data_IF_292824511738
#
_entry.id   IF_292824511738
#
_cell.length_a   1.000
_cell.length_b   1.000
_cell.length_c   1.000
_cell.angle_alpha   90.00
_cell.angle_beta   90.00
_cell.angle_gamma   90.00
#
_symmetry.space_group_name_H-M   'P 1'
#
loop_
_entity.id
_entity.type
_entity.pdbx_description
1 polymer ?
2 polymer ?
3 polymer ?
4 polymer ?
5 water ?
#
loop_
_entity_poly.entity_id
_entity_poly.type
_entity_poly.pdbx_seq_one_letter_code
_entity_poly.pdbx_strand_id
1 'polydeoxyribonucleotide' '(DG)(DC)(DA)(DG)(DT)(DG)(DT)(DC)(DC)(DG)(DA)(DT)(DA)(DA)(DT)(DT)(DT)(DA)(DT)(DA)(DA)(DA)' ?
2 'polydeoxyribonucleotide' '(DT)(DT)(DA)(DT)(DC)(DG)(DG)(DA)(DC)(DA)(DC)(DT)(DG)' ?
3 'polydeoxyribonucleotide' '(DC)(DA)(DG)(DT)(DG)(DT)(DC)(DC)(DG)(DA)(DT)(DA)(DA)(DT)(DT)(DT)(DA)(DT)(DA)(DA)(DA)' ?
#
# COMPACT_ATOMS: atom_id res chain seq x y z
N UNK E 1 18.70 26.20 22.76
CA UNK E 1 17.96 25.12 22.06
C UNK E 1 16.83 24.72 22.98
N UNK E 2 15.78 24.12 22.42
CA UNK E 2 14.65 23.68 23.20
C UNK E 2 14.33 22.22 22.87
N UNK E 3 13.69 21.54 23.82
CA UNK E 3 13.31 20.15 23.66
C UNK E 3 11.80 20.16 23.63
N UNK E 4 11.23 19.83 22.47
CA UNK E 4 9.79 19.82 22.30
C UNK E 4 9.29 18.42 22.10
N UNK E 5 7.98 18.24 22.22
CA UNK E 5 7.39 16.93 22.01
C UNK E 5 6.17 17.04 21.13
N UNK E 6 5.76 15.93 20.53
CA UNK E 6 4.58 15.92 19.67
C UNK E 6 3.85 14.60 19.69
N UNK E 7 2.55 14.65 19.46
CA UNK E 7 1.74 13.45 19.46
C UNK E 7 0.46 13.59 18.66
N UNK E 8 0.34 12.75 17.64
CA UNK E 8 -0.86 12.68 16.83
C UNK E 8 -1.65 11.65 17.59
N UNK E 9 -2.96 11.84 17.72
CA UNK E 9 -3.78 10.91 18.47
C UNK E 9 -4.80 10.15 17.65
N UNK E 10 -4.87 8.84 17.89
CA UNK E 10 -5.82 7.96 17.22
C UNK E 10 -7.05 7.97 18.12
N UNK E 11 -8.22 7.76 17.52
CA UNK E 11 -9.50 7.75 18.24
C UNK E 11 -9.78 9.15 18.83
N UNK E 12 -9.19 9.47 19.98
CA UNK E 12 -9.39 10.78 20.59
C UNK E 12 -8.64 10.92 21.92
N UNK E 13 -8.97 11.99 22.63
CA UNK E 13 -8.38 12.34 23.92
C UNK E 13 -7.96 11.22 24.85
N UNK E 14 -8.74 10.14 24.90
CA UNK E 14 -8.39 9.02 25.77
C UNK E 14 -7.08 8.36 25.39
N UNK E 15 -6.88 8.14 24.08
CA UNK E 15 -5.65 7.51 23.60
C UNK E 15 -4.49 8.48 23.81
N UNK E 16 -4.80 9.76 23.65
CA UNK E 16 -3.83 10.85 23.79
C UNK E 16 -2.93 10.82 25.01
N UNK E 17 -3.53 10.98 26.20
CA UNK E 17 -2.77 11.00 27.44
C UNK E 17 -1.67 9.94 27.54
N UNK E 18 -1.92 8.76 26.99
CA UNK E 18 -0.92 7.69 27.02
C UNK E 18 0.33 8.14 26.24
N UNK E 19 0.12 8.78 25.09
CA UNK E 19 1.23 9.28 24.28
C UNK E 19 1.88 10.45 25.01
N UNK E 20 1.07 11.35 25.56
CA UNK E 20 1.59 12.51 26.27
C UNK E 20 2.35 12.11 27.52
N UNK E 21 2.04 10.93 28.05
CA UNK E 21 2.69 10.40 29.23
C UNK E 21 4.06 9.83 28.86
N UNK E 22 4.10 9.10 27.75
CA UNK E 22 5.34 8.50 27.28
C UNK E 22 6.39 9.60 27.02
N UNK E 23 5.97 10.73 26.43
CA UNK E 23 6.87 11.84 26.16
C UNK E 23 7.37 12.46 27.45
N UNK E 24 6.53 12.45 28.48
CA UNK E 24 6.93 12.99 29.78
C UNK E 24 7.96 12.04 30.39
N UNK E 25 7.72 10.75 30.23
CA UNK E 25 8.62 9.71 30.72
C UNK E 25 9.95 9.81 29.95
N UNK E 26 9.90 10.41 28.77
CA UNK E 26 11.07 10.60 27.92
C UNK E 26 11.86 11.79 28.40
N UNK E 27 11.16 12.77 28.99
CA UNK E 27 11.83 13.93 29.50
C UNK E 27 11.29 15.26 29.01
N UNK E 28 10.40 15.24 28.03
CA UNK E 28 9.87 16.50 27.52
C UNK E 28 9.14 17.24 28.62
N UNK E 29 9.32 18.54 28.66
CA UNK E 29 8.66 19.35 29.67
C UNK E 29 7.18 19.29 29.39
N UNK E 30 6.42 18.95 30.42
CA UNK E 30 4.96 18.82 30.34
C UNK E 30 4.20 19.97 29.68
N UNK E 31 4.85 21.10 29.40
CA UNK E 31 4.17 22.20 28.74
C UNK E 31 4.74 22.42 27.34
N UNK E 32 5.87 21.77 27.08
CA UNK E 32 6.54 21.86 25.79
C UNK E 32 6.17 20.67 24.92
N UNK E 33 5.01 20.11 25.19
CA UNK E 33 4.48 18.97 24.45
C UNK E 33 3.33 19.50 23.60
N UNK E 34 3.26 19.04 22.35
CA UNK E 34 2.17 19.46 21.46
C UNK E 34 1.43 18.23 20.96
N UNK E 35 0.10 18.27 21.01
CA UNK E 35 -0.71 17.15 20.60
C UNK E 35 -1.72 17.54 19.53
N UNK E 36 -2.14 16.55 18.76
CA UNK E 36 -3.12 16.73 17.69
C UNK E 36 -4.01 15.52 17.60
N UNK E 37 -5.31 15.72 17.76
CA UNK E 37 -6.28 14.64 17.65
C UNK E 37 -6.47 14.46 16.15
N UNK E 38 -6.11 13.28 15.64
CA UNK E 38 -6.20 12.99 14.20
C UNK E 38 -7.56 13.30 13.57
N UNK E 39 -7.77 14.56 13.23
CA UNK E 39 -8.99 15.05 12.63
C UNK E 39 -9.46 14.22 11.44
N UNK E 40 -8.50 13.81 10.60
CA UNK E 40 -8.82 13.01 9.44
C UNK E 40 -9.50 13.82 8.36
N UNK E 41 -10.72 14.27 8.64
CA UNK E 41 -11.53 15.04 7.71
C UNK E 41 -10.80 16.13 6.94
N UNK E 42 -10.12 17.02 7.65
CA UNK E 42 -9.39 18.11 7.00
C UNK E 42 -7.92 18.20 7.36
N UNK E 43 -7.17 18.90 6.52
CA UNK E 43 -5.74 19.11 6.72
C UNK E 43 -5.58 20.43 7.48
N UNK E 44 -5.51 20.35 8.80
CA UNK E 44 -5.35 21.53 9.65
C UNK E 44 -4.14 21.44 10.58
N UNK E 45 -4.17 20.49 11.52
CA UNK E 45 -3.09 20.27 12.48
C UNK E 45 -2.76 21.53 13.30
N UNK E 46 -3.66 21.91 14.21
CA UNK E 46 -3.45 23.10 15.02
C UNK E 46 -2.22 23.04 15.93
N UNK E 47 -2.14 22.03 16.78
CA UNK E 47 -1.00 21.89 17.68
C UNK E 47 0.32 21.90 16.92
N UNK E 48 0.35 21.22 15.78
CA UNK E 48 1.54 21.15 14.95
C UNK E 48 1.88 22.51 14.36
N UNK E 49 0.88 23.21 13.83
CA UNK E 49 1.11 24.54 13.26
C UNK E 49 1.69 25.49 14.30
N UNK E 50 1.50 25.15 15.58
CA UNK E 50 2.04 25.94 16.67
C UNK E 50 3.52 25.57 16.81
N UNK E 51 3.80 24.28 16.89
CA UNK E 51 5.15 23.74 17.03
C UNK E 51 6.05 24.28 15.93
N UNK E 52 5.56 24.17 14.70
CA UNK E 52 6.30 24.63 13.53
C UNK E 52 6.65 26.11 13.63
N UNK E 53 5.95 26.82 14.51
CA UNK E 53 6.20 28.23 14.68
C UNK E 53 7.09 28.54 15.87
N UNK E 54 6.95 27.78 16.95
CA UNK E 54 7.77 28.03 18.13
C UNK E 54 9.19 27.53 17.95
N UNK E 55 9.37 26.59 17.03
CA UNK E 55 10.70 26.07 16.79
C UNK E 55 11.56 27.01 15.97
N UNK E 56 12.82 27.10 16.37
CA UNK E 56 13.80 27.90 15.67
C UNK E 56 14.94 26.92 15.54
N UNK E 57 15.85 27.20 14.62
CA UNK E 57 17.00 26.35 14.37
C UNK E 57 17.62 25.87 15.67
N UNK E 58 18.06 24.61 15.69
CA UNK E 58 18.69 24.06 16.88
C UNK E 58 17.80 23.23 17.77
N UNK E 59 16.51 23.54 17.77
CA UNK E 59 15.56 22.81 18.60
C UNK E 59 15.54 21.32 18.30
N UNK E 60 14.87 20.57 19.17
CA UNK E 60 14.75 19.14 19.02
C UNK E 60 13.31 18.75 19.33
N UNK E 61 12.69 17.97 18.47
CA UNK E 61 11.33 17.52 18.69
C UNK E 61 11.41 16.02 18.91
N UNK E 62 10.73 15.55 19.94
CA UNK E 62 10.68 14.13 20.28
C UNK E 62 9.28 13.65 19.93
N UNK E 63 9.19 12.42 19.42
CA UNK E 63 7.90 11.83 19.08
C UNK E 63 8.01 10.31 19.21
N UNK E 64 6.95 9.68 19.71
CA UNK E 64 6.91 8.24 19.93
C UNK E 64 7.36 7.38 18.75
N UNK E 65 6.73 7.58 17.58
CA UNK E 65 7.08 6.79 16.39
C UNK E 65 6.66 7.49 15.11
N UNK E 66 7.32 7.16 14.01
CA UNK E 66 7.03 7.77 12.72
C UNK E 66 5.57 8.13 12.48
N UNK E 67 4.68 7.15 12.60
CA UNK E 67 3.26 7.39 12.34
C UNK E 67 2.54 8.18 13.41
N UNK E 68 3.27 9.03 14.14
CA UNK E 68 2.69 9.89 15.17
C UNK E 68 3.08 11.32 14.82
N UNK E 69 3.81 11.47 13.72
CA UNK E 69 4.27 12.75 13.26
C UNK E 69 3.54 13.13 11.97
N UNK E 70 3.01 12.13 11.28
CA UNK E 70 2.31 12.39 10.03
C UNK E 70 1.18 11.42 9.72
N UNK E 71 0.41 11.76 8.69
CA UNK E 71 -0.71 10.93 8.24
C UNK E 71 -0.13 9.92 7.25
N UNK E 72 0.03 10.37 6.01
CA UNK E 72 0.58 9.51 4.97
C UNK E 72 2.07 9.81 4.87
N UNK E 73 2.84 8.81 4.46
CA UNK E 73 4.29 8.93 4.31
C UNK E 73 4.69 10.27 3.67
N UNK E 74 3.98 10.66 2.62
CA UNK E 74 4.25 11.91 1.91
C UNK E 74 4.19 13.14 2.83
N UNK E 75 3.35 13.07 3.86
CA UNK E 75 3.21 14.18 4.81
C UNK E 75 4.52 14.26 5.60
N UNK E 76 5.02 13.10 6.04
CA UNK E 76 6.26 13.03 6.78
C UNK E 76 7.40 13.57 5.93
N UNK E 77 7.49 13.09 4.69
CA UNK E 77 8.56 13.53 3.78
C UNK E 77 8.78 15.03 3.86
N UNK E 78 7.82 15.82 3.38
CA UNK E 78 7.97 17.26 3.41
C UNK E 78 7.96 17.88 4.80
N UNK E 79 7.17 17.30 5.71
CA UNK E 79 7.10 17.80 7.09
C UNK E 79 8.49 17.77 7.72
N UNK E 80 9.21 16.69 7.46
CA UNK E 80 10.56 16.50 7.95
C UNK E 80 11.45 17.46 7.17
N UNK E 81 11.29 17.47 5.84
CA UNK E 81 12.08 18.37 4.99
C UNK E 81 12.03 19.79 5.54
N UNK E 82 10.87 20.15 6.08
CA UNK E 82 10.68 21.47 6.66
C UNK E 82 11.56 21.59 7.91
N UNK E 83 11.29 20.77 8.91
CA UNK E 83 12.05 20.80 10.15
C UNK E 83 13.57 20.77 9.94
N UNK E 84 14.04 20.05 8.93
CA UNK E 84 15.47 19.94 8.61
C UNK E 84 16.08 21.25 8.14
N UNK E 85 15.49 21.81 7.08
CA UNK E 85 15.97 23.07 6.51
C UNK E 85 15.99 24.14 7.61
N UNK E 86 14.95 24.13 8.45
CA UNK E 86 14.80 25.05 9.57
C UNK E 86 15.84 24.76 10.67
N UNK E 87 16.68 23.75 10.44
CA UNK E 87 17.70 23.39 11.41
C UNK E 87 17.19 22.58 12.58
N UNK E 88 15.90 22.29 12.57
CA UNK E 88 15.29 21.53 13.63
C UNK E 88 15.39 20.05 13.33
N UNK E 89 15.56 19.26 14.38
CA UNK E 89 15.66 17.82 14.23
C UNK E 89 14.58 17.11 15.05
N UNK E 90 14.30 15.85 14.75
CA UNK E 90 13.25 15.12 15.46
C UNK E 90 13.75 13.73 15.79
N UNK E 91 13.35 13.20 16.94
CA UNK E 91 13.78 11.87 17.30
C UNK E 91 12.60 10.95 17.52
N UNK E 92 12.59 9.82 16.80
CA UNK E 92 11.53 8.87 16.96
C UNK E 92 11.98 7.93 18.07
N UNK E 93 11.53 8.25 19.29
CA UNK E 93 11.87 7.51 20.50
C UNK E 93 11.93 6.00 20.37
N UNK E 94 10.78 5.36 20.11
CA UNK E 94 10.73 3.91 19.99
C UNK E 94 11.21 3.40 18.64
N UNK E 95 12.11 4.13 17.99
CA UNK E 95 12.63 3.70 16.69
C UNK E 95 14.10 4.00 16.54
N UNK E 96 14.65 4.80 17.45
CA UNK E 96 16.06 5.14 17.38
C UNK E 96 16.34 6.15 16.30
N UNK E 97 15.47 6.20 15.30
CA UNK E 97 15.61 7.11 14.18
C UNK E 97 15.68 8.54 14.67
N UNK E 98 16.60 9.29 14.11
CA UNK E 98 16.80 10.68 14.46
C UNK E 98 17.12 11.39 13.16
N UNK E 99 16.53 12.57 12.93
CA UNK E 99 16.82 13.29 11.69
C UNK E 99 18.02 14.19 11.90
N UNK E 100 18.82 13.86 12.90
CA UNK E 100 20.03 14.60 13.27
C UNK E 100 20.89 15.00 12.06
N UNK E 101 20.76 16.26 11.67
CA UNK E 101 21.54 16.80 10.56
C UNK E 101 21.40 16.07 9.23
N UNK E 102 22.47 15.38 8.84
CA UNK E 102 22.51 14.64 7.58
C UNK E 102 21.48 13.53 7.54
N UNK E 103 21.32 12.85 8.66
CA UNK E 103 20.38 11.74 8.79
C UNK E 103 19.04 12.16 8.22
N UNK E 104 18.61 13.37 8.55
CA UNK E 104 17.34 13.88 8.07
C UNK E 104 17.09 13.57 6.61
N UNK E 105 18.10 13.84 5.78
CA UNK E 105 18.04 13.60 4.35
C UNK E 105 17.88 12.12 4.07
N UNK E 106 18.61 11.30 4.81
CA UNK E 106 18.56 9.86 4.63
C UNK E 106 17.18 9.32 4.98
N UNK E 107 16.57 9.83 6.05
CA UNK E 107 15.25 9.37 6.45
C UNK E 107 14.25 9.63 5.33
N UNK E 108 14.20 10.86 4.84
CA UNK E 108 13.27 11.22 3.77
C UNK E 108 13.51 10.42 2.49
N UNK E 109 14.77 10.15 2.16
CA UNK E 109 15.09 9.38 0.96
C UNK E 109 14.41 8.02 1.04
N UNK E 110 14.47 7.39 2.21
CA UNK E 110 13.86 6.08 2.39
C UNK E 110 12.36 6.24 2.21
N UNK E 111 11.78 7.20 2.91
CA UNK E 111 10.35 7.45 2.83
C UNK E 111 9.86 7.56 1.38
N UNK E 112 10.58 8.29 0.54
CA UNK E 112 10.17 8.43 -0.85
C UNK E 112 10.70 7.29 -1.71
N UNK E 113 11.48 6.42 -1.11
CA UNK E 113 11.98 5.29 -1.86
C UNK E 113 10.91 4.22 -1.74
N UNK E 114 10.50 3.95 -0.52
CA UNK E 114 9.47 2.95 -0.27
C UNK E 114 8.11 3.34 -0.85
N UNK E 115 7.77 4.62 -0.81
CA UNK E 115 6.48 5.07 -1.33
C UNK E 115 6.29 4.87 -2.83
N UNK E 116 7.31 5.22 -3.60
CA UNK E 116 7.21 5.04 -5.03
C UNK E 116 7.46 3.56 -5.34
N UNK E 117 8.27 2.92 -4.51
CA UNK E 117 8.59 1.51 -4.70
C UNK E 117 7.33 0.68 -4.58
N UNK E 118 6.61 0.86 -3.47
CA UNK E 118 5.37 0.14 -3.21
C UNK E 118 4.35 0.48 -4.30
N UNK E 119 4.36 1.72 -4.77
CA UNK E 119 3.46 2.17 -5.82
C UNK E 119 3.71 1.45 -7.14
N UNK E 120 4.98 1.39 -7.53
CA UNK E 120 5.43 0.74 -8.76
C UNK E 120 5.12 -0.73 -8.77
N UNK E 121 5.31 -1.38 -7.63
CA UNK E 121 5.04 -2.80 -7.52
C UNK E 121 3.60 -3.05 -7.90
N UNK E 122 2.68 -2.33 -7.24
CA UNK E 122 1.25 -2.50 -7.48
C UNK E 122 0.82 -2.20 -8.90
N UNK E 123 1.39 -1.17 -9.51
CA UNK E 123 1.04 -0.85 -10.88
C UNK E 123 1.66 -1.91 -11.77
N UNK E 124 2.81 -2.43 -11.35
CA UNK E 124 3.52 -3.46 -12.10
C UNK E 124 2.61 -4.67 -12.28
N UNK E 125 2.04 -5.15 -11.17
CA UNK E 125 1.17 -6.33 -11.22
C UNK E 125 -0.14 -6.16 -12.01
N UNK E 126 -0.92 -5.14 -11.69
CA UNK E 126 -2.19 -4.91 -12.38
C UNK E 126 -1.98 -4.63 -13.86
N UNK E 127 -0.80 -4.15 -14.21
CA UNK E 127 -0.44 -3.81 -15.58
C UNK E 127 -0.79 -4.91 -16.58
N UNK E 128 -0.68 -6.16 -16.12
CA UNK E 128 -1.00 -7.33 -16.95
C UNK E 128 -2.46 -7.27 -17.38
N UNK E 129 -3.37 -7.34 -16.42
CA UNK E 129 -4.78 -7.30 -16.72
C UNK E 129 -5.17 -5.99 -17.38
N UNK E 130 -4.69 -4.88 -16.84
CA UNK E 130 -4.98 -3.56 -17.37
C UNK E 130 -4.82 -3.45 -18.88
N UNK E 131 -3.78 -4.07 -19.43
CA UNK E 131 -3.54 -4.02 -20.87
C UNK E 131 -4.18 -5.21 -21.59
N UNK E 132 -3.99 -6.41 -21.02
CA UNK E 132 -4.53 -7.64 -21.58
C UNK E 132 -6.02 -7.49 -21.77
N UNK E 133 -6.72 -7.29 -20.67
CA UNK E 133 -8.15 -7.14 -20.69
C UNK E 133 -8.58 -5.96 -21.53
N UNK E 134 -7.88 -4.83 -21.39
CA UNK E 134 -8.20 -3.65 -22.15
C UNK E 134 -8.23 -3.99 -23.64
N UNK E 135 -7.19 -4.67 -24.11
CA UNK E 135 -7.10 -5.06 -25.52
C UNK E 135 -8.23 -6.04 -25.81
N UNK E 136 -8.34 -7.05 -24.95
CA UNK E 136 -9.36 -8.09 -25.02
C UNK E 136 -10.75 -7.54 -25.37
N UNK E 137 -11.11 -6.40 -24.78
CA UNK E 137 -12.41 -5.81 -25.07
C UNK E 137 -13.29 -5.52 -23.86
N UNK E 138 -12.81 -5.83 -22.65
CA UNK E 138 -13.59 -5.56 -21.46
C UNK E 138 -13.89 -4.08 -21.44
N UNK E 139 -15.03 -3.72 -20.90
CA UNK E 139 -15.41 -2.33 -20.83
C UNK E 139 -14.91 -1.79 -19.51
N UNK E 140 -14.16 -0.72 -19.58
CA UNK E 140 -13.59 -0.06 -18.42
C UNK E 140 -14.39 1.16 -18.05
N UNK E 141 -14.23 1.59 -16.81
CA UNK E 141 -14.92 2.78 -16.35
C UNK E 141 -16.22 2.54 -15.62
N UNK E 142 -16.84 3.64 -15.22
CA UNK E 142 -18.11 3.64 -14.51
C UNK E 142 -19.23 3.09 -15.38
N UNK E 143 -20.09 2.27 -14.79
CA UNK E 143 -21.21 1.71 -15.52
C UNK E 143 -22.18 2.85 -15.86
N UNK E 144 -22.73 2.80 -17.07
CA UNK E 144 -23.68 3.82 -17.51
C UNK E 144 -24.94 3.67 -16.66
N UNK E 145 -25.53 4.79 -16.28
CA UNK E 145 -26.73 4.75 -15.47
C UNK E 145 -27.90 5.52 -16.05
N UNK E 146 -27.64 6.71 -16.59
CA UNK E 146 -28.70 7.51 -17.17
C UNK E 146 -29.43 6.73 -18.26
N UNK E 147 -30.75 6.80 -18.24
CA UNK E 147 -31.57 6.09 -19.22
C UNK E 147 -31.50 6.82 -20.55
N UNK E 148 -30.47 6.50 -21.32
CA UNK E 148 -30.23 7.12 -22.62
C UNK E 148 -31.36 7.04 -23.61
N UNK E 149 -32.07 5.91 -23.65
CA UNK E 149 -33.18 5.76 -24.59
C UNK E 149 -34.30 6.76 -24.29
N UNK E 150 -34.70 6.83 -23.03
CA UNK E 150 -35.75 7.75 -22.61
C UNK E 150 -35.28 9.16 -22.91
N UNK E 151 -34.01 9.43 -22.64
CA UNK E 151 -33.47 10.76 -22.88
C UNK E 151 -33.63 11.16 -24.34
N UNK E 152 -33.11 10.35 -25.24
CA UNK E 152 -33.18 10.66 -26.66
C UNK E 152 -34.62 10.74 -27.16
N UNK E 153 -35.50 9.98 -26.53
CA UNK E 153 -36.91 10.00 -26.91
C UNK E 153 -37.52 11.37 -26.62
N UNK E 154 -37.35 11.85 -25.39
CA UNK E 154 -37.89 13.15 -25.01
C UNK E 154 -37.38 14.19 -25.99
N UNK E 155 -36.12 14.05 -26.34
CA UNK E 155 -35.49 14.98 -27.27
C UNK E 155 -36.14 14.80 -28.62
N UNK E 156 -36.35 13.56 -29.03
CA UNK E 156 -36.96 13.27 -30.31
C UNK E 156 -38.40 13.73 -30.32
N UNK E 157 -38.97 13.84 -29.12
CA UNK E 157 -40.34 14.28 -28.90
C UNK E 157 -40.45 15.81 -29.00
N UNK E 158 -39.31 16.49 -29.06
CA UNK E 158 -39.31 17.94 -29.18
C UNK E 158 -39.02 18.65 -27.88
N UNK E 159 -38.93 17.89 -26.82
CA UNK E 159 -38.68 18.49 -25.52
C UNK E 159 -37.23 18.99 -25.43
N UNK E 160 -37.07 20.18 -24.88
CA UNK E 160 -35.76 20.78 -24.73
C UNK E 160 -34.93 20.09 -23.66
N UNK E 161 -33.63 20.41 -23.64
CA UNK E 161 -32.68 19.83 -22.70
C UNK E 161 -33.03 20.12 -21.25
N UNK E 162 -33.42 21.35 -20.99
CA UNK E 162 -33.79 21.75 -19.64
C UNK E 162 -34.94 20.90 -19.13
N UNK E 163 -35.89 20.57 -19.99
CA UNK E 163 -37.00 19.74 -19.56
C UNK E 163 -36.52 18.35 -19.22
N UNK E 164 -35.80 17.74 -20.14
CA UNK E 164 -35.32 16.38 -19.96
C UNK E 164 -34.61 16.19 -18.62
N UNK E 165 -33.67 17.08 -18.31
CA UNK E 165 -32.94 16.99 -17.05
C UNK E 165 -33.86 17.04 -15.85
N UNK E 166 -34.75 18.03 -15.84
CA UNK E 166 -35.70 18.23 -14.76
C UNK E 166 -36.55 16.98 -14.55
N UNK E 167 -37.16 16.52 -15.63
CA UNK E 167 -38.03 15.35 -15.59
C UNK E 167 -37.42 14.04 -15.12
N UNK E 168 -36.22 13.72 -15.58
CA UNK E 168 -35.60 12.47 -15.16
C UNK E 168 -34.40 12.60 -14.21
N UNK E 169 -34.30 13.73 -13.53
CA UNK E 169 -33.25 13.99 -12.56
C UNK E 169 -31.82 13.88 -13.06
N UNK E 170 -31.61 14.01 -14.35
CA UNK E 170 -30.27 13.91 -14.90
C UNK E 170 -29.65 15.30 -14.98
N UNK E 171 -28.33 15.36 -15.09
CA UNK E 171 -27.63 16.63 -15.19
C UNK E 171 -27.91 17.14 -16.60
N UNK E 172 -28.29 18.39 -16.71
CA UNK E 172 -28.60 18.98 -18.03
C UNK E 172 -27.51 18.71 -19.03
N UNK E 173 -26.25 18.91 -18.62
CA UNK E 173 -25.14 18.65 -19.50
C UNK E 173 -25.25 17.23 -20.05
N UNK E 174 -25.47 16.26 -19.15
CA UNK E 174 -25.59 14.86 -19.53
C UNK E 174 -26.60 14.69 -20.66
N UNK E 175 -27.66 15.51 -20.63
CA UNK E 175 -28.68 15.46 -21.66
C UNK E 175 -27.99 15.66 -22.99
N UNK E 176 -27.08 16.63 -23.03
CA UNK E 176 -26.32 16.93 -24.24
C UNK E 176 -25.31 15.85 -24.59
N UNK E 177 -24.58 15.38 -23.60
CA UNK E 177 -23.56 14.35 -23.82
C UNK E 177 -24.24 13.14 -24.44
N UNK E 178 -25.31 12.67 -23.81
CA UNK E 178 -26.06 11.52 -24.30
C UNK E 178 -26.59 11.77 -25.70
N UNK E 179 -27.07 12.98 -25.96
CA UNK E 179 -27.57 13.32 -27.27
C UNK E 179 -26.48 13.20 -28.33
N UNK E 180 -25.28 13.69 -28.01
CA UNK E 180 -24.15 13.65 -28.94
C UNK E 180 -23.50 12.29 -29.13
N UNK E 181 -23.52 11.45 -28.09
CA UNK E 181 -22.94 10.13 -28.21
C UNK E 181 -23.62 9.40 -29.38
N UNK E 182 -22.93 9.37 -30.51
CA UNK E 182 -23.40 8.71 -31.72
C UNK E 182 -24.51 9.38 -32.54
N UNK E 183 -25.07 10.47 -32.04
CA UNK E 183 -26.14 11.14 -32.78
C UNK E 183 -25.67 12.45 -33.43
N UNK F 1 35.54 -7.84 -4.43
CA UNK F 1 35.11 -9.20 -4.03
C UNK F 1 34.08 -9.67 -5.04
N UNK F 2 33.29 -10.67 -4.66
CA UNK F 2 32.26 -11.18 -5.54
C UNK F 2 31.13 -10.16 -5.49
N UNK F 3 30.82 -9.60 -6.65
CA UNK F 3 29.78 -8.61 -6.78
C UNK F 3 28.63 -9.26 -7.54
N UNK F 4 27.41 -9.13 -7.02
CA UNK F 4 26.27 -9.74 -7.67
C UNK F 4 25.20 -8.70 -7.99
N UNK F 5 24.28 -9.05 -8.89
CA UNK F 5 23.22 -8.13 -9.27
C UNK F 5 21.88 -8.82 -9.39
N UNK F 6 20.87 -8.30 -8.71
CA UNK F 6 19.55 -8.89 -8.75
C UNK F 6 18.53 -8.05 -9.53
N UNK F 7 17.81 -8.72 -10.42
CA UNK F 7 16.79 -8.06 -11.22
C UNK F 7 15.55 -8.93 -11.11
N UNK F 8 14.39 -8.33 -11.41
CA UNK F 8 13.11 -9.03 -11.34
C UNK F 8 12.07 -8.22 -12.11
N UNK F 9 11.14 -8.89 -12.77
CA UNK F 9 10.10 -8.20 -13.52
C UNK F 9 8.87 -9.07 -13.64
N UNK F 10 7.69 -8.44 -13.74
CA UNK F 10 6.42 -9.15 -13.85
C UNK F 10 6.33 -10.02 -15.11
N UNK F 11 6.43 -9.37 -16.27
CA UNK F 11 6.35 -10.06 -17.56
C UNK F 11 7.34 -9.43 -18.54
N UNK F 12 7.40 -8.11 -18.52
CA UNK F 12 8.27 -7.35 -19.41
C UNK F 12 9.73 -7.82 -19.41
N UNK F 13 10.08 -8.65 -20.40
CA UNK F 13 11.45 -9.13 -20.53
C UNK F 13 12.29 -7.89 -20.85
N UNK F 14 11.65 -6.92 -21.50
CA UNK F 14 12.28 -5.67 -21.89
C UNK F 14 12.72 -4.90 -20.65
N UNK F 15 11.82 -4.76 -19.67
CA UNK F 15 12.15 -4.05 -18.43
C UNK F 15 13.30 -4.77 -17.71
N UNK F 16 13.40 -6.08 -17.92
CA UNK F 16 14.46 -6.86 -17.30
C UNK F 16 15.80 -6.51 -17.94
N UNK F 17 15.85 -6.49 -19.27
CA UNK F 17 17.08 -6.15 -19.96
C UNK F 17 17.64 -4.86 -19.39
N UNK F 18 16.81 -3.83 -19.37
CA UNK F 18 17.19 -2.52 -18.85
C UNK F 18 17.87 -2.61 -17.51
N UNK F 19 17.35 -3.47 -16.64
CA UNK F 19 17.92 -3.65 -15.32
C UNK F 19 19.29 -4.29 -15.49
N UNK F 20 19.30 -5.51 -16.04
CA UNK F 20 20.52 -6.29 -16.26
C UNK F 20 21.66 -5.50 -16.89
N UNK F 21 21.35 -4.71 -17.90
CA UNK F 21 22.37 -3.92 -18.55
C UNK F 21 22.90 -2.86 -17.58
N UNK F 22 21.99 -2.26 -16.81
CA UNK F 22 22.39 -1.24 -15.84
C UNK F 22 23.20 -1.87 -14.71
N UNK F 23 22.92 -3.14 -14.43
CA UNK F 23 23.64 -3.86 -13.39
C UNK F 23 25.06 -4.12 -13.88
N UNK F 24 25.16 -4.68 -15.09
CA UNK F 24 26.46 -5.00 -15.68
C UNK F 24 27.39 -3.79 -15.65
N UNK F 25 26.82 -2.61 -15.88
CA UNK F 25 27.59 -1.36 -15.86
C UNK F 25 28.55 -1.29 -14.68
N UNK F 26 28.19 -1.92 -13.57
CA UNK F 26 29.04 -1.94 -12.40
C UNK F 26 29.53 -3.37 -12.13
N UNK F 27 28.64 -4.35 -12.25
CA UNK F 27 29.00 -5.74 -12.01
C UNK F 27 28.96 -6.49 -13.32
N UNK F 28 30.13 -6.67 -13.92
CA UNK F 28 30.26 -7.34 -15.22
C UNK F 28 29.85 -8.82 -15.30
N UNK F 29 30.15 -9.61 -14.26
CA UNK F 29 29.85 -11.03 -14.27
C UNK F 29 28.39 -11.44 -14.40
N UNK F 30 28.01 -11.83 -15.61
CA UNK F 30 26.64 -12.25 -15.91
C UNK F 30 26.29 -13.60 -15.28
N UNK F 31 27.30 -14.39 -14.93
CA UNK F 31 27.06 -15.69 -14.33
C UNK F 31 26.62 -15.47 -12.90
N UNK F 32 27.08 -14.37 -12.32
CA UNK F 32 26.74 -14.00 -10.95
C UNK F 32 25.35 -13.37 -10.88
N UNK F 33 25.04 -12.54 -11.87
CA UNK F 33 23.74 -11.87 -11.94
C UNK F 33 22.62 -12.90 -11.95
N UNK F 34 21.60 -12.67 -11.13
CA UNK F 34 20.47 -13.58 -11.06
C UNK F 34 19.18 -12.80 -11.23
N UNK F 35 18.46 -13.12 -12.30
CA UNK F 35 17.21 -12.46 -12.62
C UNK F 35 15.99 -13.30 -12.24
N UNK F 36 14.81 -12.69 -12.38
CA UNK F 36 13.55 -13.34 -12.06
C UNK F 36 12.37 -12.67 -12.76
N UNK F 37 11.31 -13.44 -12.94
CA UNK F 37 10.09 -12.97 -13.57
C UNK F 37 8.96 -13.64 -12.81
N UNK F 38 7.72 -13.43 -13.26
CA UNK F 38 6.55 -14.01 -12.62
C UNK F 38 6.58 -13.68 -11.13
N UNK F 39 6.63 -12.39 -10.83
CA UNK F 39 6.70 -11.87 -9.46
C UNK F 39 5.74 -12.54 -8.49
N UNK F 40 6.24 -12.88 -7.29
CA UNK F 40 5.39 -13.52 -6.30
C UNK F 40 6.01 -13.92 -4.98
N UNK F 41 5.64 -13.22 -3.92
CA UNK F 41 6.15 -13.53 -2.58
C UNK F 41 5.49 -14.82 -2.08
N UNK F 42 4.44 -15.24 -2.78
CA UNK F 42 3.71 -16.46 -2.45
C UNK F 42 4.44 -17.70 -2.97
N UNK F 43 5.23 -17.54 -4.04
CA UNK F 43 5.95 -18.68 -4.63
C UNK F 43 7.24 -18.37 -5.39
N UNK F 44 7.32 -17.21 -6.04
CA UNK F 44 8.50 -16.82 -6.82
C UNK F 44 9.69 -16.32 -5.98
N UNK F 45 10.77 -17.10 -6.01
CA UNK F 45 12.00 -16.79 -5.28
C UNK F 45 13.20 -17.49 -5.94
N UNK F 46 12.93 -18.37 -6.88
CA UNK F 46 13.96 -19.16 -7.58
C UNK F 46 15.28 -18.46 -7.86
N UNK F 47 15.27 -17.50 -8.78
CA UNK F 47 16.50 -16.76 -9.11
C UNK F 47 17.21 -16.27 -7.87
N UNK F 48 16.47 -15.59 -7.00
CA UNK F 48 17.02 -15.06 -5.76
C UNK F 48 17.67 -16.19 -4.96
N UNK F 49 17.06 -17.37 -5.03
CA UNK F 49 17.55 -18.53 -4.31
C UNK F 49 18.95 -18.93 -4.76
N UNK F 50 19.19 -18.93 -6.07
CA UNK F 50 20.53 -19.27 -6.57
C UNK F 50 21.53 -18.26 -6.04
N UNK F 51 21.06 -17.03 -5.89
CA UNK F 51 21.88 -15.94 -5.37
C UNK F 51 22.22 -16.21 -3.92
N UNK F 52 21.19 -16.45 -3.12
CA UNK F 52 21.36 -16.72 -1.70
C UNK F 52 22.51 -17.69 -1.41
N UNK F 53 22.39 -18.90 -1.92
CA UNK F 53 23.42 -19.93 -1.70
C UNK F 53 24.82 -19.63 -2.22
N UNK F 54 24.92 -18.82 -3.27
CA UNK F 54 26.24 -18.47 -3.81
C UNK F 54 26.93 -17.38 -3.00
N UNK F 55 26.12 -16.48 -2.46
CA UNK F 55 26.62 -15.34 -1.70
C UNK F 55 27.14 -15.58 -0.28
N UNK F 56 28.44 -15.39 -0.14
CA UNK F 56 29.12 -15.53 1.16
C UNK F 56 29.18 -14.15 1.79
N UNK F 57 29.75 -14.05 2.99
CA UNK F 57 29.85 -12.78 3.67
C UNK F 57 30.80 -11.81 2.97
N UNK F 58 30.58 -10.52 3.19
CA UNK F 58 31.41 -9.50 2.60
C UNK F 58 31.10 -9.32 1.13
N UNK F 59 29.93 -9.80 0.72
CA UNK F 59 29.51 -9.70 -0.68
C UNK F 59 28.55 -8.54 -0.84
N UNK F 60 28.45 -8.02 -2.06
CA UNK F 60 27.54 -6.92 -2.35
C UNK F 60 26.55 -7.31 -3.44
N UNK F 61 25.27 -7.12 -3.16
CA UNK F 61 24.23 -7.40 -4.13
C UNK F 61 23.77 -6.04 -4.68
N UNK F 62 23.73 -5.92 -5.98
CA UNK F 62 23.32 -4.67 -6.60
C UNK F 62 21.94 -4.81 -7.21
N UNK F 63 21.04 -3.92 -6.80
CA UNK F 63 19.68 -3.93 -7.32
C UNK F 63 19.50 -2.54 -7.93
N UNK F 64 18.54 -2.43 -8.83
CA UNK F 64 18.26 -1.18 -9.51
C UNK F 64 17.43 -0.24 -8.64
N UNK F 65 16.34 -0.77 -8.08
CA UNK F 65 15.43 0.01 -7.23
C UNK F 65 14.79 -0.86 -6.13
N UNK F 66 14.26 -0.22 -5.09
CA UNK F 66 13.62 -0.97 -4.01
C UNK F 66 12.57 -1.91 -4.56
N UNK F 67 11.81 -1.45 -5.54
CA UNK F 67 10.75 -2.26 -6.13
C UNK F 67 11.22 -3.45 -6.98
N UNK F 68 12.49 -3.83 -6.87
CA UNK F 68 13.01 -4.95 -7.64
C UNK F 68 13.46 -6.09 -6.73
N UNK F 69 13.48 -5.85 -5.43
CA UNK F 69 13.93 -6.88 -4.50
C UNK F 69 12.89 -7.90 -4.07
N UNK F 70 11.69 -7.45 -3.72
CA UNK F 70 10.66 -8.39 -3.31
C UNK F 70 9.30 -7.95 -3.78
N UNK F 71 8.37 -8.88 -3.93
CA UNK F 71 7.05 -8.51 -4.40
C UNK F 71 6.39 -7.52 -3.44
N UNK F 72 6.31 -7.87 -2.17
CA UNK F 72 5.71 -6.96 -1.20
C UNK F 72 6.85 -6.22 -0.53
N UNK F 73 6.60 -4.98 -0.12
CA UNK F 73 7.64 -4.25 0.58
C UNK F 73 8.08 -5.11 1.77
N UNK F 74 7.15 -5.90 2.29
CA UNK F 74 7.42 -6.81 3.40
C UNK F 74 8.49 -7.80 3.00
N UNK F 75 8.28 -8.44 1.85
CA UNK F 75 9.20 -9.44 1.34
C UNK F 75 10.60 -8.83 1.21
N UNK F 76 10.67 -7.69 0.54
CA UNK F 76 11.90 -6.97 0.32
C UNK F 76 12.64 -6.78 1.64
N UNK F 77 11.91 -6.32 2.65
CA UNK F 77 12.47 -6.12 3.96
C UNK F 77 13.04 -7.44 4.48
N UNK F 78 12.25 -8.49 4.37
CA UNK F 78 12.66 -9.82 4.83
C UNK F 78 14.01 -10.21 4.25
N UNK F 79 14.14 -10.06 2.94
CA UNK F 79 15.40 -10.38 2.28
C UNK F 79 16.55 -9.52 2.79
N UNK F 80 16.29 -8.21 2.89
CA UNK F 80 17.30 -7.28 3.35
C UNK F 80 17.82 -7.71 4.71
N UNK F 81 16.92 -8.05 5.61
CA UNK F 81 17.30 -8.51 6.94
C UNK F 81 18.17 -9.75 6.80
N UNK F 82 17.70 -10.66 5.96
CA UNK F 82 18.37 -11.93 5.70
C UNK F 82 19.81 -11.80 5.26
N UNK F 83 20.00 -11.23 4.10
CA UNK F 83 21.33 -11.04 3.57
C UNK F 83 22.19 -10.29 4.55
N UNK F 84 21.60 -9.31 5.23
CA UNK F 84 22.36 -8.53 6.19
C UNK F 84 22.94 -9.39 7.30
N UNK F 85 22.10 -10.24 7.90
CA UNK F 85 22.56 -11.10 8.98
C UNK F 85 23.67 -12.05 8.49
N UNK F 86 23.55 -12.51 7.25
CA UNK F 86 24.56 -13.38 6.66
C UNK F 86 25.81 -12.57 6.42
N UNK F 87 25.68 -11.25 6.48
CA UNK F 87 26.80 -10.35 6.27
C UNK F 87 26.94 -9.89 4.83
N UNK F 88 25.84 -9.91 4.09
CA UNK F 88 25.81 -9.49 2.69
C UNK F 88 25.18 -8.12 2.63
N UNK F 89 25.69 -7.24 1.79
CA UNK F 89 25.15 -5.90 1.71
C UNK F 89 24.39 -5.65 0.42
N UNK F 90 23.19 -5.09 0.54
CA UNK F 90 22.38 -4.81 -0.65
C UNK F 90 22.53 -3.34 -0.94
N UNK F 91 22.78 -2.99 -2.19
CA UNK F 91 22.90 -1.58 -2.58
C UNK F 91 21.99 -1.31 -3.74
N UNK F 92 21.03 -0.43 -3.51
CA UNK F 92 20.08 -0.04 -4.52
C UNK F 92 20.70 1.08 -5.34
N UNK F 93 21.07 0.73 -6.57
CA UNK F 93 21.69 1.66 -7.52
C UNK F 93 21.02 3.04 -7.58
N UNK F 94 19.87 3.11 -8.23
CA UNK F 94 19.16 4.37 -8.40
C UNK F 94 18.78 5.10 -7.12
N UNK F 95 18.18 4.41 -6.16
CA UNK F 95 17.75 5.05 -4.92
C UNK F 95 18.90 5.56 -4.06
N UNK F 96 20.10 5.04 -4.30
CA UNK F 96 21.25 5.45 -3.52
C UNK F 96 21.10 5.03 -2.08
N UNK F 97 20.42 3.92 -1.85
CA UNK F 97 20.22 3.43 -0.50
C UNK F 97 21.15 2.25 -0.39
N UNK F 98 21.95 2.18 0.65
CA UNK F 98 22.84 1.05 0.81
C UNK F 98 22.78 0.53 2.22
N UNK F 99 23.02 -0.75 2.39
CA UNK F 99 22.99 -1.34 3.73
C UNK F 99 24.38 -1.52 4.32
N UNK F 100 25.39 -0.94 3.70
CA UNK F 100 26.76 -1.05 4.20
C UNK F 100 27.46 0.31 4.31
N UNK F 101 28.61 0.33 4.97
CA UNK F 101 29.33 1.57 5.19
C UNK F 101 28.90 2.02 6.57
N UNK F 102 29.10 3.28 6.91
CA UNK F 102 28.67 3.76 8.23
C UNK F 102 27.14 3.78 8.29
N UNK F 103 26.53 4.25 7.21
CA UNK F 103 25.06 4.32 7.10
C UNK F 103 24.43 2.98 7.43
N UNK F 104 24.86 1.95 6.71
CA UNK F 104 24.37 0.59 6.87
C UNK F 104 23.34 0.29 7.93
N UNK F 105 23.80 0.12 9.16
CA UNK F 105 22.91 -0.18 10.28
C UNK F 105 21.68 0.70 10.31
N UNK F 106 21.86 2.02 10.25
CA UNK F 106 20.72 2.94 10.27
C UNK F 106 19.83 2.81 9.06
N UNK F 107 20.42 2.67 7.88
CA UNK F 107 19.60 2.54 6.66
C UNK F 107 18.62 1.39 6.82
N UNK F 108 19.11 0.23 7.26
CA UNK F 108 18.21 -0.90 7.44
C UNK F 108 17.17 -0.59 8.49
N UNK F 109 17.59 -0.02 9.62
CA UNK F 109 16.65 0.29 10.71
C UNK F 109 15.57 1.28 10.27
N UNK F 110 15.92 2.17 9.35
CA UNK F 110 14.93 3.12 8.86
C UNK F 110 14.01 2.32 7.96
N UNK F 111 14.60 1.57 7.04
CA UNK F 111 13.86 0.74 6.10
C UNK F 111 12.75 -0.04 6.83
N UNK F 112 13.15 -0.85 7.80
CA UNK F 112 12.22 -1.66 8.59
C UNK F 112 11.13 -0.80 9.22
N UNK F 113 11.49 0.40 9.64
CA UNK F 113 10.53 1.29 10.28
C UNK F 113 9.47 1.82 9.34
N UNK F 114 9.88 2.51 8.30
CA UNK F 114 8.91 3.08 7.37
C UNK F 114 7.98 1.97 6.89
N UNK F 115 8.54 0.78 6.72
CA UNK F 115 7.77 -0.38 6.26
C UNK F 115 6.87 -0.86 7.39
N UNK F 116 7.41 -0.93 8.60
CA UNK F 116 6.67 -1.35 9.79
C UNK F 116 5.37 -0.58 9.86
N UNK F 117 5.50 0.74 9.76
CA UNK F 117 4.36 1.63 9.85
C UNK F 117 3.32 1.40 8.78
N UNK F 118 3.72 1.40 7.51
CA UNK F 118 2.76 1.21 6.43
C UNK F 118 1.95 -0.07 6.60
N UNK F 119 2.60 -1.16 6.99
CA UNK F 119 1.90 -2.42 7.18
C UNK F 119 0.74 -2.23 8.15
N UNK F 120 0.98 -1.49 9.21
CA UNK F 120 -0.07 -1.23 10.17
C UNK F 120 -1.11 -0.35 9.55
N UNK F 121 -0.67 0.77 8.97
CA UNK F 121 -1.59 1.72 8.34
C UNK F 121 -2.63 0.97 7.51
N UNK F 122 -2.18 0.15 6.58
CA UNK F 122 -3.12 -0.60 5.74
C UNK F 122 -3.92 -1.64 6.52
N UNK F 123 -3.31 -2.31 7.48
CA UNK F 123 -4.05 -3.32 8.23
C UNK F 123 -5.18 -2.63 8.98
N UNK F 124 -4.82 -1.64 9.80
CA UNK F 124 -5.78 -0.88 10.59
C UNK F 124 -6.99 -0.51 9.75
N UNK F 125 -6.73 0.06 8.58
CA UNK F 125 -7.80 0.47 7.67
C UNK F 125 -8.65 -0.70 7.18
N UNK F 126 -8.02 -1.83 6.91
CA UNK F 126 -8.77 -3.01 6.48
C UNK F 126 -9.68 -3.50 7.60
N UNK F 127 -9.13 -3.66 8.79
CA UNK F 127 -9.93 -4.09 9.93
C UNK F 127 -11.07 -3.12 10.11
N UNK F 128 -10.72 -1.86 10.31
CA UNK F 128 -11.69 -0.79 10.50
C UNK F 128 -12.80 -0.82 9.44
N UNK F 129 -12.40 -0.95 8.18
CA UNK F 129 -13.34 -1.00 7.07
C UNK F 129 -14.16 -2.27 6.98
N UNK F 130 -13.62 -3.39 7.42
CA UNK F 130 -14.38 -4.62 7.35
C UNK F 130 -15.43 -4.57 8.45
N UNK F 131 -15.11 -3.94 9.57
CA UNK F 131 -16.04 -3.84 10.69
C UNK F 131 -17.32 -3.12 10.25
N UNK F 132 -17.15 -1.90 9.74
CA UNK F 132 -18.27 -1.09 9.28
C UNK F 132 -19.06 -1.86 8.24
N UNK F 133 -18.36 -2.43 7.27
CA UNK F 133 -19.01 -3.20 6.22
C UNK F 133 -19.90 -4.24 6.88
N UNK F 134 -19.37 -4.90 7.90
CA UNK F 134 -20.13 -5.91 8.61
C UNK F 134 -21.35 -5.29 9.31
N UNK F 135 -21.13 -4.17 10.01
CA UNK F 135 -22.21 -3.48 10.73
C UNK F 135 -23.34 -3.10 9.78
N UNK F 136 -22.97 -2.69 8.58
CA UNK F 136 -23.93 -2.27 7.56
C UNK F 136 -24.72 -3.48 7.06
N UNK F 137 -24.23 -4.67 7.38
CA UNK F 137 -24.90 -5.88 6.96
C UNK F 137 -24.30 -6.48 5.71
N UNK F 138 -23.18 -5.91 5.25
CA UNK F 138 -22.52 -6.41 4.04
C UNK F 138 -22.20 -7.88 4.24
N UNK F 139 -22.59 -8.70 3.27
CA UNK F 139 -22.34 -10.13 3.36
C UNK F 139 -21.04 -10.41 2.65
N UNK F 140 -20.17 -11.19 3.32
CA UNK F 140 -18.87 -11.59 2.80
C UNK F 140 -18.96 -12.98 2.21
N UNK F 141 -17.88 -13.44 1.62
CA UNK F 141 -17.86 -14.79 1.07
C UNK F 141 -18.60 -14.99 -0.23
N UNK F 142 -18.53 -16.22 -0.70
CA UNK F 142 -19.15 -16.63 -1.96
C UNK F 142 -20.65 -16.41 -1.91
N UNK F 143 -21.17 -15.64 -2.87
CA UNK F 143 -22.60 -15.37 -2.94
C UNK F 143 -23.32 -16.67 -3.27
N UNK F 144 -24.21 -17.10 -2.38
CA UNK F 144 -24.96 -18.33 -2.61
C UNK F 144 -25.60 -18.28 -3.99
N UNK F 145 -25.52 -19.39 -4.71
CA UNK F 145 -26.10 -19.47 -6.04
C UNK F 145 -26.89 -20.75 -6.20
N UNK F 146 -26.61 -21.73 -5.35
CA UNK F 146 -27.31 -23.00 -5.40
C UNK F 146 -28.78 -22.76 -5.11
N UNK F 147 -29.63 -23.32 -5.98
CA UNK F 147 -31.07 -23.19 -5.86
C UNK F 147 -31.55 -24.09 -4.72
N UNK F 148 -31.21 -23.69 -3.51
CA UNK F 148 -31.55 -24.42 -2.29
C UNK F 148 -33.02 -24.83 -2.22
N UNK F 149 -33.92 -23.97 -2.70
CA UNK F 149 -35.35 -24.29 -2.69
C UNK F 149 -35.62 -25.57 -3.49
N UNK F 150 -34.98 -25.68 -4.66
CA UNK F 150 -35.14 -26.83 -5.55
C UNK F 150 -34.70 -28.11 -4.86
N UNK F 151 -33.49 -28.11 -4.30
CA UNK F 151 -32.96 -29.27 -3.60
C UNK F 151 -33.95 -29.72 -2.53
N UNK F 152 -34.50 -28.76 -1.79
CA UNK F 152 -35.45 -29.07 -0.74
C UNK F 152 -36.78 -29.63 -1.29
N UNK F 153 -37.30 -29.02 -2.35
CA UNK F 153 -38.55 -29.46 -2.95
C UNK F 153 -38.43 -30.94 -3.31
N UNK F 154 -37.57 -31.23 -4.27
CA UNK F 154 -37.35 -32.59 -4.73
C UNK F 154 -37.26 -33.56 -3.56
N UNK F 155 -36.44 -33.23 -2.56
CA UNK F 155 -36.29 -34.10 -1.39
C UNK F 155 -37.65 -34.38 -0.75
N UNK F 156 -38.47 -33.36 -0.61
CA UNK F 156 -39.79 -33.55 -0.02
C UNK F 156 -40.64 -34.50 -0.89
N UNK F 157 -40.40 -34.44 -2.19
CA UNK F 157 -41.12 -35.27 -3.16
C UNK F 157 -40.58 -36.70 -3.27
N UNK F 158 -40.14 -37.27 -2.15
CA UNK F 158 -39.62 -38.62 -2.15
C UNK F 158 -38.40 -38.89 -3.01
N UNK F 159 -37.75 -37.84 -3.51
CA UNK F 159 -36.56 -38.03 -4.33
C UNK F 159 -35.37 -38.42 -3.48
N UNK F 160 -34.35 -38.93 -4.14
CA UNK F 160 -33.14 -39.35 -3.46
C UNK F 160 -32.03 -38.33 -3.64
N UNK F 161 -31.20 -38.18 -2.63
CA UNK F 161 -30.10 -37.23 -2.67
C UNK F 161 -29.28 -37.38 -3.95
N UNK F 162 -28.96 -38.61 -4.30
CA UNK F 162 -28.18 -38.87 -5.50
C UNK F 162 -28.79 -38.25 -6.75
N UNK F 163 -30.09 -38.44 -6.93
CA UNK F 163 -30.78 -37.89 -8.12
C UNK F 163 -30.67 -36.37 -8.14
N UNK F 164 -30.98 -35.75 -7.01
CA UNK F 164 -30.92 -34.30 -6.88
C UNK F 164 -29.56 -33.76 -7.34
N UNK F 165 -28.51 -34.53 -7.07
CA UNK F 165 -27.15 -34.15 -7.46
C UNK F 165 -26.92 -34.35 -8.96
N UNK F 166 -27.19 -35.56 -9.43
CA UNK F 166 -26.99 -35.95 -10.81
C UNK F 166 -27.73 -35.07 -11.82
N UNK F 167 -28.95 -34.66 -11.48
CA UNK F 167 -29.71 -33.82 -12.40
C UNK F 167 -29.40 -32.33 -12.28
N UNK F 168 -29.10 -31.86 -11.07
CA UNK F 168 -28.80 -30.46 -10.85
C UNK F 168 -27.35 -30.14 -11.16
N UNK F 169 -26.51 -31.17 -11.14
CA UNK F 169 -25.07 -31.06 -11.41
C UNK F 169 -24.32 -30.43 -10.25
N UNK F 170 -24.60 -30.92 -9.04
CA UNK F 170 -23.94 -30.42 -7.85
C UNK F 170 -23.45 -31.60 -7.03
N UNK F 171 -22.55 -31.34 -6.09
CA UNK F 171 -21.99 -32.39 -5.23
C UNK F 171 -22.98 -32.87 -4.19
N UNK F 172 -22.95 -34.18 -3.93
CA UNK F 172 -23.84 -34.79 -2.94
C UNK F 172 -23.70 -34.11 -1.59
N UNK F 173 -22.49 -33.66 -1.27
CA UNK F 173 -22.23 -33.00 0.00
C UNK F 173 -23.10 -31.74 0.16
N UNK F 174 -23.16 -30.90 -0.87
CA UNK F 174 -23.95 -29.68 -0.80
C UNK F 174 -25.43 -30.02 -0.78
N UNK F 175 -25.83 -31.06 -1.50
CA UNK F 175 -27.23 -31.49 -1.52
C UNK F 175 -27.64 -31.91 -0.12
N UNK F 176 -26.87 -32.82 0.47
CA UNK F 176 -27.17 -33.29 1.82
C UNK F 176 -27.04 -32.10 2.77
N UNK F 177 -26.03 -31.26 2.55
CA UNK F 177 -25.80 -30.09 3.40
C UNK F 177 -26.96 -29.10 3.37
N UNK F 178 -27.47 -28.81 2.18
CA UNK F 178 -28.58 -27.88 2.00
C UNK F 178 -29.75 -28.35 2.87
N UNK F 179 -30.09 -29.62 2.73
CA UNK F 179 -31.16 -30.24 3.50
C UNK F 179 -30.85 -30.15 5.00
N UNK F 180 -29.70 -30.65 5.40
CA UNK F 180 -29.29 -30.68 6.79
C UNK F 180 -29.15 -29.32 7.47
N UNK F 181 -28.63 -28.34 6.74
CA UNK F 181 -28.41 -26.99 7.28
C UNK F 181 -29.74 -26.28 7.53
N UNK F 182 -30.64 -26.37 6.57
CA UNK F 182 -31.96 -25.75 6.68
C UNK F 182 -32.67 -26.14 7.98
N UNK F 183 -33.62 -25.33 8.40
CA UNK F 183 -34.35 -25.58 9.63
C UNK F 183 -35.69 -26.26 9.35
#
# INVERSE_FOLDING_TARGET
MRLFGYARVSTSQQSLDIQVRALKDAGVKANRIFTDKASGSSSDRKGLDLLRMKVEEGDVILVKKLDRLGRDTADMIQLIKEFDAQGVSIRFIDDGISTDGEMGKMVVTILSAVAQAERQRILERTNEGRQEAMAKGVVFGRKRKIDRDAVLNMWQQGLGASHISKTMNIARSTVYKVINESN
MRLFGYARVSTSQQSLDIQVRALKDAGVKANRIFTDKASGSSSDRKGLDLLRMKVEEGDVILVKKLDRLGRDTADMIQLIKEFDAQGVSIRFIDDGISTDGEMGKMVVTILSAVAQAERQRILERTNEGRQEAMAKGVVFGRKRKIDRDAVLNMWQQGLGASHISKTMNIARSTVYKVINESN
#
